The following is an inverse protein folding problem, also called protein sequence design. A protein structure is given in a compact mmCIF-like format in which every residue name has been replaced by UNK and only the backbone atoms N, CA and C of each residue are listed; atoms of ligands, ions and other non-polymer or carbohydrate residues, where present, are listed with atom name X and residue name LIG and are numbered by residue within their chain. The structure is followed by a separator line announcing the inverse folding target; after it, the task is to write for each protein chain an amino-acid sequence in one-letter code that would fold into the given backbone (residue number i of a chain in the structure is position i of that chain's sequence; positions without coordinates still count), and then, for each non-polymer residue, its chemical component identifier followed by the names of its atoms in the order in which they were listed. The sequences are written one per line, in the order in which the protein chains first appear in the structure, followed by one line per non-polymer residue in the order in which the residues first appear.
data_IF_726048918518
#
_entry.id   IF_726048918518
#
_cell.length_a   1.000
_cell.length_b   1.000
_cell.length_c   1.000
_cell.angle_alpha   90.00
_cell.angle_beta   90.00
_cell.angle_gamma   90.00
#
_symmetry.space_group_name_H-M   'P 1'
#
loop_
_entity.id
_entity.type
_entity.pdbx_description
1 polymer ?
#
# COMPACT_ATOMS: atom_id res chain seq x y z
N UNK A 1 37.37 15.58 13.92
CA UNK A 1 36.49 16.94 14.82
C UNK A 1 36.00 17.19 13.24
N UNK A 2 36.55 16.66 12.06
CA UNK A 2 35.68 17.21 10.82
C UNK A 2 34.49 16.04 10.05
N UNK A 3 34.79 14.69 11.08
CA UNK A 3 33.42 13.72 11.11
C UNK A 3 32.32 14.48 11.24
N UNK A 4 32.00 14.74 12.64
CA UNK A 4 31.25 15.23 13.44
C UNK A 4 30.20 16.45 12.66
N UNK A 5 31.33 17.21 12.02
CA UNK A 5 30.54 18.22 11.05
C UNK A 5 29.84 18.18 10.28
N UNK A 6 30.17 16.97 9.21
CA UNK A 6 29.18 16.57 8.15
C UNK A 6 28.26 15.73 8.82
N UNK A 7 27.86 14.74 9.38
CA UNK A 7 26.63 13.99 10.59
C UNK A 7 25.88 15.33 10.13
N UNK A 8 26.46 16.44 11.30
CA UNK A 8 25.57 17.70 11.59
C UNK A 8 25.27 18.41 10.34
N UNK A 9 25.67 18.59 9.45
CA UNK A 9 25.23 19.07 8.37
C UNK A 9 24.07 18.10 7.62
N UNK A 10 24.60 16.99 7.35
CA UNK A 10 23.83 16.02 6.41
C UNK A 10 22.17 15.80 7.24
N UNK A 11 22.39 15.75 8.48
CA UNK A 11 21.05 15.72 9.49
C UNK A 11 20.33 17.48 9.25
N UNK A 12 21.41 18.45 9.27
CA UNK A 12 20.43 19.77 9.20
C UNK A 12 19.89 20.09 7.36
N UNK A 13 20.77 19.26 6.42
CA UNK A 13 19.83 19.39 5.05
C UNK A 13 18.93 18.15 5.01
N UNK A 14 18.69 17.03 5.66
CA UNK A 14 17.63 16.06 5.61
C UNK A 14 16.20 16.50 6.70
N UNK A 15 16.79 17.78 7.62
CA UNK A 15 15.79 18.87 8.77
C UNK A 15 15.09 19.87 7.56
N UNK A 16 16.11 20.04 6.33
CA UNK A 16 15.54 21.24 6.03
C UNK A 16 14.61 21.30 5.36
N UNK A 17 13.74 22.45 4.77
CA UNK A 17 12.97 22.20 3.71
C UNK A 17 13.44 22.43 2.30
N UNK A 18 14.40 22.10 1.62
CA UNK A 18 15.26 21.20 0.94
C UNK A 18 15.28 20.46 0.85
N UNK A 19 15.97 19.87 1.91
CA UNK A 19 15.71 18.27 1.86
C UNK A 19 14.25 17.41 1.77
N UNK A 20 13.73 17.97 1.91
CA UNK A 20 11.74 17.98 2.11
C UNK A 20 11.39 18.03 0.57
N UNK A 21 12.13 18.66 -0.48
CA UNK A 21 11.35 18.91 -1.69
C UNK A 21 11.99 17.90 -2.95
N UNK A 22 12.54 16.58 -2.00
CA UNK A 22 13.18 15.56 -2.71
C UNK A 22 12.46 13.99 -2.35
N UNK A 23 12.01 14.59 -1.45
CA UNK A 23 11.63 13.35 -0.60
C UNK A 23 9.37 13.47 -0.86
N UNK A 24 8.86 11.40 -1.07
CA UNK A 24 7.56 11.80 -1.22
C UNK A 24 7.51 11.57 0.12
N UNK A 25 6.16 11.79 -0.02
CA UNK A 25 5.26 11.37 1.59
C UNK A 25 4.22 10.04 1.59
N UNK A 26 3.88 9.69 2.25
CA UNK A 26 2.29 8.75 2.56
C UNK A 26 1.67 9.55 3.22
N UNK A 27 0.93 9.94 2.56
CA UNK A 27 -0.28 9.77 3.59
C UNK A 27 -1.67 9.13 3.66
N UNK A 28 -2.26 9.14 4.85
CA UNK A 28 -2.99 7.66 5.37
C UNK A 28 -4.25 8.34 5.63
N UNK A 29 -5.58 8.32 5.52
CA UNK A 29 -6.67 9.13 5.83
C UNK A 29 -6.98 9.25 6.89
N UNK A 30 -6.76 8.18 7.67
CA UNK A 30 -6.92 7.65 9.30
C UNK A 30 -6.20 6.35 9.45
N UNK A 31 -6.74 6.28 11.05
CA UNK A 31 -5.92 5.11 11.79
C UNK A 31 -7.11 3.47 11.41
N UNK A 32 -5.70 2.55 11.27
CA UNK A 32 -5.98 1.23 10.73
C UNK A 32 -7.19 0.68 11.64
N UNK A 33 -6.88 1.27 13.27
CA UNK A 33 -7.70 0.65 14.36
C UNK A 33 -9.59 0.76 14.05
N UNK A 34 -9.70 2.31 13.06
CA UNK A 34 -10.70 2.21 13.21
C UNK A 34 -11.73 1.52 12.04
N UNK A 35 -11.08 1.17 10.90
CA UNK A 35 -11.87 0.13 10.24
C UNK A 35 -11.66 -1.09 10.81
N UNK A 36 -10.90 -1.94 11.80
CA UNK A 36 -10.52 -3.12 12.69
C UNK A 36 -12.12 -2.74 13.71
N UNK A 37 -12.16 -1.64 14.10
CA UNK A 37 -13.10 -1.35 14.93
C UNK A 37 -14.56 -1.54 14.37
N UNK A 38 -14.78 -1.58 12.72
CA UNK A 38 -16.17 -1.67 12.18
C UNK A 38 -16.78 -0.23 11.74
N UNK A 39 -15.89 0.38 11.89
CA UNK A 39 -16.18 2.05 11.26
C UNK A 39 -15.72 2.45 9.29
N UNK A 40 -16.42 1.36 9.12
CA UNK A 40 -16.35 1.57 7.33
C UNK A 40 -17.09 2.75 6.67
N UNK A 41 -17.61 3.59 7.28
CA UNK A 41 -18.16 5.08 7.08
C UNK A 41 -17.55 6.11 5.97
N UNK A 42 -17.54 6.07 4.86
CA UNK A 42 -16.27 6.72 3.95
C UNK A 42 -16.19 8.22 4.34
N UNK A 43 -15.15 8.69 4.29
CA UNK A 43 -14.29 9.99 4.94
C UNK A 43 -13.67 11.05 3.94
N UNK A 44 -13.54 10.51 3.13
CA UNK A 44 -12.51 10.72 1.93
C UNK A 44 -12.81 10.65 0.31
N UNK A 45 -12.58 11.25 -0.49
CA UNK A 45 -12.93 10.94 -1.91
C UNK A 45 -11.85 10.40 -2.81
N UNK A 46 -12.22 9.54 -3.91
CA UNK A 46 -10.93 8.98 -4.77
C UNK A 46 -10.14 10.55 -4.96
N UNK A 47 -11.36 11.30 -5.58
CA UNK A 47 -10.02 12.29 -6.10
C UNK A 47 -9.53 13.25 -5.09
N UNK A 48 -9.62 13.13 -3.99
CA UNK A 48 -8.89 13.96 -2.59
C UNK A 48 -7.74 13.11 -2.31
N UNK A 49 -7.66 11.92 -2.41
CA UNK A 49 -7.04 10.85 -1.89
C UNK A 49 -6.13 10.53 -2.75
N UNK A 50 -6.58 10.03 -4.48
CA UNK A 50 -5.36 9.73 -4.83
C UNK A 50 -4.92 10.76 -6.42
N UNK A 51 -5.38 11.84 -6.54
CA UNK A 51 -5.70 13.03 -7.58
C UNK A 51 -4.22 13.10 -8.16
N UNK A 52 -3.49 12.92 -6.86
CA UNK A 52 -1.68 13.52 -7.11
C UNK A 52 -1.01 12.41 -6.58
N UNK A 53 -1.92 11.11 -6.02
CA UNK A 53 -0.98 10.07 -5.77
C UNK A 53 0.67 9.21 -7.11
N UNK A 54 1.26 8.52 -6.70
CA UNK A 54 2.18 7.98 -7.84
C UNK A 54 1.21 6.50 -7.67
N UNK A 55 1.01 5.94 -6.43
CA UNK A 55 0.43 4.38 -6.17
C UNK A 55 -0.28 4.39 -4.82
N UNK A 56 -1.24 3.59 -4.39
CA UNK A 56 -2.09 3.76 -3.52
C UNK A 56 -2.99 2.70 -3.33
N UNK A 57 -3.57 2.50 -2.00
CA UNK A 57 -4.56 1.31 -1.96
C UNK A 57 -5.27 2.25 -0.94
N UNK A 58 -6.46 1.21 -0.55
CA UNK A 58 -7.50 1.61 0.17
C UNK A 58 -8.55 0.46 0.39
N UNK A 59 -9.73 0.59 0.59
CA UNK A 59 -11.30 0.17 0.62
C UNK A 59 -12.15 1.26 0.50
N UNK A 60 -13.68 0.82 -0.40
CA UNK A 60 -14.30 1.73 -0.77
C UNK A 60 -15.25 1.89 0.68
N UNK A 61 -16.03 2.73 0.34
CA UNK A 61 -17.29 3.22 1.81
C UNK A 61 -17.96 2.04 1.61
N UNK A 62 -18.67 1.73 2.82
CA UNK A 62 -19.02 0.34 3.62
C UNK A 62 -18.51 -0.98 2.60
N UNK A 63 -16.90 -1.00 2.41
CA UNK A 63 -16.23 -1.89 2.32
C UNK A 63 -16.47 -2.71 0.85
N UNK A 64 -16.96 -1.85 0.10
CA UNK A 64 -17.98 -1.86 -1.06
C UNK A 64 -16.88 -2.26 -2.64
N UNK A 65 -15.52 -2.48 -2.01
CA UNK A 65 -14.06 -2.85 -2.92
C UNK A 65 -13.22 -2.60 -2.44
N UNK A 66 -11.76 -3.36 -3.13
CA UNK A 66 -10.63 -3.21 -2.72
C UNK A 66 -10.35 -2.22 -3.44
N UNK A 67 -9.31 -1.04 -3.16
CA UNK A 67 -8.99 0.05 -4.19
C UNK A 67 -7.69 0.04 -4.65
N UNK A 68 -7.29 0.03 -5.88
CA UNK A 68 -6.27 0.18 -6.28
C UNK A 68 -5.58 1.43 -7.55
N UNK A 69 -4.85 1.75 -6.71
CA UNK A 69 -4.51 3.38 -7.31
C UNK A 69 -3.09 3.26 -7.83
N UNK A 70 -3.17 3.42 -9.39
CA UNK A 70 -1.72 3.57 -9.90
C UNK A 70 -1.95 4.83 -10.85
N UNK A 71 -0.36 5.41 -10.78
CA UNK A 71 -0.72 6.79 -11.86
C UNK A 71 -1.20 7.57 -11.87
N UNK A 72 -2.68 7.64 -11.12
CA UNK A 72 -3.63 8.47 -11.05
C UNK A 72 -5.08 8.08 -11.60
N UNK A 73 -4.97 6.80 -12.22
CA UNK A 73 -6.09 5.57 -12.46
C UNK A 73 -6.20 5.24 -11.64
N UNK A 74 -7.67 5.05 -10.86
CA UNK A 74 -8.08 4.44 -9.71
C UNK A 74 -9.32 3.33 -10.10
N UNK A 75 -8.78 2.18 -10.10
CA UNK A 75 -9.72 1.07 -9.68
C UNK A 75 -10.75 0.54 -8.23
N UNK A 76 -11.66 0.28 -8.17
CA UNK A 76 -11.74 -1.16 -7.33
C UNK A 76 -11.91 -2.06 -7.42
N UNK A 77 -12.24 -3.05 -6.48
CA UNK A 77 -12.89 -5.05 -6.95
C UNK A 77 -13.39 -5.21 -6.02
N UNK A 78 -14.95 -5.49 -6.16
CA UNK A 78 -16.19 -5.51 -5.49
C UNK A 78 -16.25 -7.10 -5.19
N UNK A 79 -16.84 -7.87 -4.29
CA UNK A 79 -16.58 -8.90 -4.05
C UNK A 79 -16.51 -9.92 -4.70
N UNK A 80 -17.15 -10.10 -6.07
CA UNK A 80 -16.72 -10.97 -7.38
C UNK A 80 -15.11 -10.68 -7.98
N UNK A 81 -14.45 -10.29 -7.22
CA UNK A 81 -13.24 -9.59 -7.66
C UNK A 81 -12.70 -9.12 -9.22
N UNK A 82 -13.53 -8.81 -9.76
CA UNK A 82 -13.76 -8.22 -10.66
C UNK A 82 -13.27 -6.60 -10.99
N UNK A 83 -12.27 -5.97 -10.88
CA UNK A 83 -11.78 -4.28 -11.08
C UNK A 83 -12.83 -3.35 -12.00
N UNK A 84 -13.21 -2.33 -11.32
CA UNK A 84 -14.36 -1.91 -12.24
C UNK A 84 -13.32 -0.31 -11.79
N UNK A 85 -13.23 0.56 -12.57
CA UNK A 85 -12.82 2.36 -12.86
C UNK A 85 -13.83 3.09 -11.63
N UNK A 86 -12.98 3.26 -10.72
CA UNK A 86 -13.97 4.20 -10.06
C UNK A 86 -14.18 5.82 -9.94
N UNK A 87 -15.23 6.13 -9.83
CA UNK A 87 -15.15 7.46 -10.16
C UNK A 87 -14.61 8.43 -9.19
N UNK A 88 -14.37 9.67 -9.47
CA UNK A 88 -13.86 10.77 -8.18
C UNK A 88 -14.23 11.03 -7.48
N UNK A 89 -15.97 11.04 -7.63
CA UNK A 89 -16.81 11.18 -6.38
C UNK A 89 -17.26 9.98 -5.51
N UNK A 90 -16.31 8.82 -5.87
CA UNK A 90 -16.96 7.72 -5.02
C UNK A 90 -16.06 7.92 -3.73
N UNK A 91 -16.34 7.23 -2.41
CA UNK A 91 -15.70 7.69 -1.41
C UNK A 91 -15.24 6.37 -0.66
N UNK A 92 -14.12 6.71 -0.04
CA UNK A 92 -13.48 5.52 0.52
C UNK A 92 -13.45 5.20 2.44
N UNK A 93 -13.71 4.35 2.84
CA UNK A 93 -13.56 3.76 4.27
C UNK A 93 -12.62 4.04 4.74
N UNK A 94 -11.39 4.07 3.75
CA UNK A 94 -10.06 3.85 4.20
C UNK A 94 -8.43 4.07 3.48
N UNK A 95 -8.40 4.92 3.19
CA UNK A 95 -7.09 5.08 1.96
C UNK A 95 -5.80 5.26 2.25
N UNK A 96 -4.34 5.17 1.47
CA UNK A 96 -3.20 5.27 1.70
C UNK A 96 -2.57 5.57 0.19
N UNK A 97 -1.98 6.91 0.28
CA UNK A 97 -1.75 7.81 -0.80
C UNK A 97 -0.10 7.69 -0.60
N UNK A 98 1.01 7.17 -1.70
CA UNK A 98 2.18 7.27 -2.16
C UNK A 98 2.04 8.85 -2.90
N UNK A 99 2.85 9.83 -2.56
CA UNK A 99 2.75 10.97 -3.58
C UNK A 99 4.50 11.44 -3.92
N UNK A 100 4.54 12.12 -4.59
CA UNK A 100 5.76 12.49 -5.82
C UNK A 100 7.32 12.40 -4.93
N UNK A 101 7.89 11.46 -4.80
CA UNK A 101 9.12 11.10 -4.20
C UNK A 101 10.24 10.45 -5.54
N UNK A 102 11.39 10.28 -5.34
CA UNK A 102 12.55 9.85 -5.87
C UNK A 102 12.68 8.20 -6.01
N UNK A 103 11.80 7.74 -6.93
CA UNK A 103 12.05 6.08 -7.12
C UNK A 103 13.38 5.43 -7.15
N UNK A 104 13.15 4.52 -6.24
CA UNK A 104 14.45 3.27 -6.01
C UNK A 104 13.73 2.32 -6.96
N UNK A 105 15.30 1.31 -7.61
CA UNK A 105 14.59 0.43 -8.00
C UNK A 105 15.32 -0.79 -7.67
N UNK A 106 14.57 -1.86 -6.91
CA UNK A 106 15.11 -3.10 -6.27
C UNK A 106 14.73 -4.15 -7.07
N UNK A 107 15.93 -5.21 -8.26
CA UNK A 107 15.99 -5.98 -8.28
C UNK A 107 15.88 -7.53 -7.91
N UNK A 108 14.30 -8.10 -7.71
CA UNK A 108 14.25 -9.53 -7.24
C UNK A 108 14.01 -10.56 -8.04
N UNK A 109 14.16 -11.77 -6.64
CA UNK A 109 15.06 -12.83 -8.26
C UNK A 109 13.56 -13.62 -8.01
N UNK A 110 13.93 -14.46 -8.91
CA UNK A 110 12.68 -15.24 -9.42
C UNK A 110 11.77 -16.29 -8.29
N UNK A 111 11.02 -17.08 -7.82
CA UNK A 111 10.60 -17.52 -6.63
C UNK A 111 10.11 -16.75 -5.19
N UNK A 112 10.70 -15.23 -5.52
CA UNK A 112 10.29 -14.87 -4.12
C UNK A 112 8.68 -14.81 -3.55
N UNK A 113 8.48 -15.14 -2.68
CA UNK A 113 7.22 -15.27 -1.83
C UNK A 113 7.39 -13.81 -0.76
N UNK A 114 5.92 -13.08 -0.50
CA UNK A 114 5.59 -12.20 0.23
C UNK A 114 7.08 -12.37 1.26
N UNK A 115 7.32 -12.96 2.22
CA UNK A 115 8.23 -12.82 3.02
C UNK A 115 10.30 -12.48 2.28
N UNK A 116 9.70 -13.51 1.27
CA UNK A 116 11.41 -13.12 0.13
C UNK A 116 11.69 -11.86 -0.30
N UNK A 117 10.46 -10.80 -0.78
CA UNK A 117 10.58 -10.07 -0.61
C UNK A 117 10.75 -9.01 0.11
N UNK A 118 10.28 -9.01 1.41
CA UNK A 118 10.13 -8.17 2.39
C UNK A 118 11.59 -8.01 3.15
N UNK A 119 11.81 -9.51 3.05
CA UNK A 119 13.50 -9.38 3.21
C UNK A 119 14.37 -9.16 2.05
N UNK A 120 14.10 -8.72 0.87
CA UNK A 120 14.83 -8.46 -0.27
C UNK A 120 14.74 -6.64 0.34
N UNK A 121 13.64 -6.06 0.16
CA UNK A 121 13.46 -4.90 0.98
C UNK A 121 13.86 -4.29 2.51
N UNK A 122 13.60 -4.81 3.05
CA UNK A 122 15.04 -4.70 4.28
C UNK A 122 16.32 -5.00 4.30
N UNK A 123 16.85 -5.75 3.85
CA UNK A 123 18.10 -5.38 3.30
C UNK A 123 18.48 -4.73 2.63
N UNK A 124 17.62 -4.05 1.30
CA UNK A 124 18.40 -3.04 0.91
C UNK A 124 18.27 -1.38 1.63
N UNK A 125 16.98 -1.49 2.15
CA UNK A 125 17.20 -0.54 3.13
C UNK A 125 18.26 -0.20 4.41
N UNK A 126 18.84 -1.18 4.72
CA UNK A 126 19.92 -1.60 5.52
C UNK A 126 21.20 -0.77 4.58
N UNK A 127 21.55 -1.52 3.52
CA UNK A 127 22.55 -1.28 2.48
C UNK A 127 22.78 0.09 2.47
N UNK A 128 21.34 0.75 1.87
CA UNK A 128 21.49 2.42 1.95
C UNK A 128 21.46 3.10 2.87
N UNK A 129 21.60 2.40 3.83
CA UNK A 129 21.58 3.36 5.44
C UNK A 129 20.67 4.15 5.71
N UNK A 130 19.50 3.38 5.55
CA UNK A 130 17.85 3.86 5.98
C UNK A 130 17.24 3.41 7.09
N UNK A 131 16.96 3.68 8.21
CA UNK A 131 16.50 2.78 8.83
C UNK A 131 15.41 2.31 8.96
N UNK A 132 15.18 1.32 8.12
CA UNK A 132 14.00 0.52 7.84
C UNK A 132 12.77 0.18 9.08
N UNK A 133 12.95 0.32 10.71
CA UNK A 133 11.97 0.57 11.56
C UNK A 133 11.37 2.14 11.85
N UNK A 134 12.12 3.15 10.86
CA UNK A 134 11.33 4.49 10.76
C UNK A 134 10.94 5.10 9.56
N UNK A 135 10.95 3.91 8.75
CA UNK A 135 10.14 4.78 7.02
C UNK A 135 9.35 3.33 6.47
N UNK A 136 8.09 4.02 6.03
CA UNK A 136 7.34 3.15 5.01
C UNK A 136 8.16 3.49 3.48
N UNK A 137 7.43 2.15 3.01
CA UNK A 137 8.04 2.29 1.35
C UNK A 137 6.41 1.79 0.63
N UNK A 138 6.24 2.84 -0.01
CA UNK A 138 5.56 2.93 -1.64
C UNK A 138 6.09 1.47 -2.32
N UNK A 139 5.18 0.60 -2.88
CA UNK A 139 5.99 -0.65 -3.45
C UNK A 139 5.52 -1.15 -4.75
N UNK A 140 5.58 -0.65 -6.09
CA UNK A 140 4.98 -1.53 -7.21
C UNK A 140 6.02 -2.53 -7.47
N UNK A 141 5.05 -3.57 -7.99
CA UNK A 141 6.10 -5.01 -8.36
C UNK A 141 4.90 -5.36 -9.97
N UNK A 142 5.37 -5.04 -11.16
CA UNK A 142 4.55 -5.42 -12.58
C UNK A 142 5.43 -6.65 -12.60
N UNK A 143 4.65 -7.62 -13.11
CA UNK A 143 5.59 -9.15 -13.97
C UNK A 143 4.51 -10.46 -14.10
N UNK A 144 5.11 -11.27 -14.67
CA UNK A 144 4.09 -12.67 -14.15
C UNK A 144 4.45 -13.27 -12.92
N UNK A 145 3.14 -13.82 -12.33
CA UNK A 145 3.62 -14.78 -10.90
C UNK A 145 2.77 -16.33 -11.22
N UNK A 146 4.01 -16.94 -10.52
CA UNK A 146 3.53 -18.27 -10.67
C UNK A 146 2.13 -18.39 -10.13
N UNK A 147 2.14 -18.07 -8.44
CA UNK A 147 1.00 -18.29 -7.83
C UNK A 147 0.46 -16.74 -7.36
N UNK A 148 -1.04 -16.40 -7.50
CA UNK A 148 -1.44 -15.15 -6.37
C UNK A 148 -2.63 -15.79 -6.07
N UNK A 149 -2.90 -15.51 -4.96
CA UNK A 149 -3.97 -15.67 -4.13
C UNK A 149 -4.19 -14.27 -3.59
N UNK A 150 -5.56 -14.15 -4.19
CA UNK A 150 -6.42 -12.60 -4.06
C UNK A 150 -7.17 -12.73 -3.07
N UNK A 151 -7.82 -12.05 -2.56
CA UNK A 151 -9.09 -11.85 -1.65
C UNK A 151 -10.28 -10.75 -1.85
N UNK A 152 -11.26 -10.37 -1.50
CA UNK A 152 -11.96 -9.51 -1.72
C UNK A 152 -12.92 -9.70 0.15
N UNK A 153 -13.39 -8.67 0.32
CA UNK A 153 -14.49 -8.68 1.24
C UNK A 153 -15.81 -7.84 0.71
N UNK A 154 -16.88 -8.71 1.42
CA UNK A 154 -18.20 -7.92 0.79
C UNK A 154 -18.45 -6.81 1.72
N UNK A 155 -19.67 -5.92 1.88
CA UNK A 155 -20.31 -5.01 2.71
C UNK A 155 -20.96 -5.50 3.51
N UNK A 156 -20.55 -4.97 5.06
CA UNK A 156 -21.24 -5.69 6.03
C UNK A 156 -22.59 -6.19 6.26
N UNK A 157 -23.06 -7.34 6.92
CA UNK A 157 -24.53 -7.55 6.69
C UNK A 157 -25.51 -7.07 8.02
N UNK A 158 -24.29 -6.65 9.09
CA UNK A 158 -25.22 -5.90 10.17
C UNK A 158 -24.26 -4.14 10.95
N UNK A 159 -25.01 -3.33 10.93
CA UNK A 159 -24.23 -2.22 11.80
C UNK A 159 -23.90 -2.69 12.91
N UNK A 160 -21.96 -2.45 13.10
CA UNK A 160 -21.26 -2.73 14.33
C UNK A 160 -21.05 -4.18 14.21
N UNK A 161 -20.66 -4.78 12.46
CA UNK A 161 -19.81 -6.40 12.12
C UNK A 161 -18.59 -5.73 12.05
N UNK A 162 -17.65 -6.30 13.05
CA UNK A 162 -16.01 -5.78 12.89
C UNK A 162 -15.56 -6.59 12.02
N UNK A 163 -14.08 -5.74 11.18
CA UNK A 163 -13.73 -6.03 10.18
C UNK A 163 -13.08 -7.90 9.72
N UNK A 164 -12.64 -7.91 10.93
CA UNK A 164 -12.32 -9.77 11.74
C UNK A 164 -13.64 -10.34 10.99
N UNK A 165 -14.53 -10.26 11.70
CA UNK A 165 -15.87 -11.01 11.65
C UNK A 165 -16.83 -11.14 9.64
N UNK A 166 -16.45 -9.73 8.92
CA UNK A 166 -16.29 -9.34 7.60
C UNK A 166 -15.28 -10.58 6.59
N UNK A 167 -13.83 -10.69 7.16
CA UNK A 167 -13.26 -11.08 6.79
C UNK A 167 -13.32 -12.67 6.36
N UNK A 168 -14.03 -13.31 8.22
CA UNK A 168 -14.10 -14.39 7.59
C UNK A 168 -15.39 -15.32 6.65
N UNK A 169 -15.90 -14.16 6.27
CA UNK A 169 -17.01 -14.04 4.87
C UNK A 169 -16.24 -13.83 3.38
N UNK A 170 -14.34 -13.54 3.24
CA UNK A 170 -14.54 -13.09 2.22
C UNK A 170 -14.23 -14.49 1.09
N UNK A 171 -14.51 -13.60 0.06
CA UNK A 171 -13.91 -14.48 -1.44
C UNK A 171 -12.38 -14.63 -1.64
N UNK A 172 -12.61 -15.80 -2.04
CA UNK A 172 -10.91 -16.19 -2.16
C UNK A 172 -11.03 -16.56 -3.50
N UNK A 173 -9.69 -15.83 -4.54
CA UNK A 173 -9.18 -16.10 -5.88
C UNK A 173 -8.04 -16.58 -6.29
N UNK A 174 -7.99 -18.25 -6.82
CA UNK A 174 -6.62 -18.45 -6.68
C UNK A 174 -6.03 -18.76 -8.06
N UNK A 175 -5.08 -18.06 -8.55
CA UNK A 175 -4.40 -18.11 -10.26
C UNK A 175 -2.88 -19.01 -10.19
N UNK A 176 -2.73 -19.42 -11.29
CA UNK A 176 -1.29 -19.98 -11.91
C UNK A 176 -1.20 -19.24 -12.92
N UNK A 177 -0.20 -18.45 -13.44
CA UNK A 177 0.79 -17.93 -14.19
C UNK A 177 0.33 -16.35 -14.10
N UNK A 178 -0.02 -16.25 -13.82
CA UNK A 178 -1.01 -14.77 -13.30
C UNK A 178 0.27 -13.96 -13.61
N UNK A 179 -0.67 -12.54 -14.19
CA UNK A 179 0.56 -11.14 -15.21
C UNK A 179 -0.25 -10.46 -13.97
N UNK A 180 0.36 -9.21 -13.91
CA UNK A 180 -0.21 -8.00 -13.20
C UNK A 180 1.31 -6.97 -12.34
N UNK A 181 -0.02 -6.34 -12.02
CA UNK A 181 0.83 -5.00 -10.77
C UNK A 181 0.35 -5.35 -9.46
N UNK A 182 1.21 -5.17 -8.25
CA UNK A 182 1.42 -5.23 -7.23
C UNK A 182 1.50 -4.38 -6.41
N UNK A 183 1.09 -3.00 -5.88
CA UNK A 183 1.45 -1.97 -5.20
C UNK A 183 0.21 -2.41 -4.17
N UNK A 184 1.35 -1.33 -3.17
CA UNK A 184 1.06 -1.14 -1.58
C UNK A 184 1.97 -0.74 -0.59
N UNK A 185 2.28 -1.27 0.52
CA UNK A 185 3.34 -0.41 1.49
C UNK A 185 3.81 -1.25 1.97
N UNK A 186 4.93 -1.26 2.77
CA UNK A 186 6.21 -1.90 3.27
C UNK A 186 5.83 -0.91 4.93
N UNK A 187 5.64 -1.66 6.15
CA UNK A 187 5.32 -0.88 7.09
C UNK A 187 6.57 -1.41 8.03
N UNK A 188 6.79 -0.65 9.20
CA UNK A 188 7.99 -0.98 10.07
C UNK A 188 6.93 -2.08 11.31
N UNK A 189 7.60 -2.98 11.18
CA UNK A 189 7.12 -4.17 12.25
C UNK A 189 6.32 -4.07 13.83
N UNK A 190 7.26 -2.32 14.22
CA UNK A 190 6.63 -1.84 15.21
C UNK A 190 5.46 -0.64 14.79
N UNK A 191 5.00 -0.43 13.82
CA UNK A 191 3.93 0.18 13.60
C UNK A 191 2.61 -0.54 13.71
N UNK A 192 2.55 -0.89 15.30
CA UNK A 192 0.59 -1.51 15.87
C UNK A 192 0.17 -0.28 15.85
N UNK A 193 -1.58 -0.35 15.48
CA UNK A 193 -2.66 0.40 15.70
C UNK A 193 -2.72 1.41 14.73
N UNK A 194 -1.93 2.18 14.78
CA UNK A 194 -1.85 3.01 13.46
C UNK A 194 -2.11 2.60 11.73
N UNK A 195 -1.37 1.57 11.45
CA UNK A 195 -0.94 0.80 10.24
C UNK A 195 -1.13 -0.61 10.70
N UNK A 196 -0.83 -1.63 8.97
CA UNK A 196 -1.05 -2.69 9.16
C UNK A 196 0.33 -3.04 9.00
N UNK A 197 1.35 -3.61 9.67
CA UNK A 197 2.50 -4.21 9.87
C UNK A 197 2.87 -5.27 8.62
N UNK A 198 4.72 -4.60 8.06
CA UNK A 198 4.96 -5.72 7.39
C UNK A 198 4.13 -5.67 6.00
N UNK A 199 4.28 -6.09 5.15
CA UNK A 199 3.85 -6.47 3.44
C UNK A 199 2.14 -5.78 3.56
N UNK A 200 1.35 -4.67 2.87
CA UNK A 200 -0.35 -4.56 3.04
C UNK A 200 -0.42 -4.23 1.21
N UNK A 201 -0.57 -5.15 0.31
CA UNK A 201 -0.61 -4.95 -1.36
C UNK A 201 -1.51 -5.46 -1.70
N UNK A 202 -2.26 -4.93 -2.55
CA UNK A 202 -2.99 -4.84 -3.64
C UNK A 202 -2.82 -5.47 -4.88
N UNK A 203 -3.65 -5.60 -5.68
CA UNK A 203 -3.29 -6.21 -6.87
C UNK A 203 -4.25 -6.23 -7.77
N UNK A 204 -3.40 -6.26 -9.19
CA UNK A 204 -4.62 -6.01 -10.57
C UNK A 204 -4.29 -6.52 -11.27
N UNK A 205 -4.76 -7.41 -12.40
CA UNK A 205 -4.12 -7.98 -13.31
C UNK A 205 -4.08 -7.19 -14.92
N UNK A 206 -3.27 -7.56 -15.68
CA UNK A 206 -2.64 -7.15 -16.68
C UNK A 206 -4.20 -6.23 -17.70
N UNK A 207 -4.73 -7.48 -17.76
CA UNK A 207 -6.16 -7.47 -18.92
C UNK A 207 -7.30 -7.18 -17.86
N UNK A 208 -7.00 -6.26 -16.54
CA UNK A 208 -8.05 -6.04 -15.39
C UNK A 208 -9.15 -6.56 -15.73
N UNK A 209 -8.58 -8.12 -15.62
CA UNK A 209 -10.62 -9.36 -15.31
C UNK A 209 -10.17 -9.89 -13.81
N UNK A 210 -9.07 -9.32 -12.99
CA UNK A 210 -9.18 -10.30 -12.15
C UNK A 210 -8.42 -9.21 -10.86
N UNK A 211 -8.36 -9.05 -9.38
CA UNK A 211 -7.72 -8.09 -8.42
C UNK A 211 -8.07 -8.12 -7.38
N UNK A 212 -7.81 -7.50 -6.24
CA UNK A 212 -8.11 -7.63 -5.17
C UNK A 212 -7.11 -7.41 -3.57
N UNK A 213 -7.29 -7.35 -2.97
CA UNK A 213 -6.19 -7.53 -1.56
C UNK A 213 -5.08 -8.59 -1.38
N UNK A 214 -4.18 -8.57 -2.01
CA UNK A 214 -3.11 -10.01 -2.27
C UNK A 214 -2.66 -10.45 -0.62
N UNK A 215 -3.08 -11.92 -0.63
CA UNK A 215 -3.09 -12.67 0.33
C UNK A 215 -1.31 -13.16 0.10
N UNK A 216 -1.03 -13.73 -0.90
CA UNK A 216 -0.07 -14.56 -1.06
C UNK A 216 0.53 -14.31 -2.45
N UNK A 217 1.72 -14.39 -3.12
CA UNK A 217 2.01 -14.41 -4.73
C UNK A 217 3.58 -14.67 -4.47
N UNK A 218 3.70 -15.55 -5.47
CA UNK A 218 5.28 -16.04 -5.71
C UNK A 218 5.71 -15.69 -7.22
N UNK A 219 6.71 -14.94 -7.82
CA UNK A 219 7.19 -14.39 -8.47
C UNK A 219 7.86 -15.37 -9.09
N UNK A 220 7.12 -15.30 -10.40
CA UNK A 220 7.36 -16.20 -12.11
C UNK A 220 8.54 -15.87 -12.56
N UNK A 221 9.23 -14.57 -12.64
CA UNK A 221 9.82 -14.15 -13.02
C UNK A 221 10.92 -13.07 -12.22
N UNK A 222 12.47 -13.27 -12.93
CA UNK A 222 13.08 -11.76 -12.18
C UNK A 222 12.53 -10.29 -12.88
N UNK A 223 12.33 -9.45 -11.64
CA UNK A 223 12.07 -8.62 -12.30
C UNK A 223 12.55 -7.08 -11.26
N UNK A 224 12.22 -5.84 -11.74
CA UNK A 224 12.68 -4.87 -10.61
C UNK A 224 11.51 -3.93 -10.26
N UNK A 225 11.31 -4.36 -9.00
CA UNK A 225 10.54 -3.39 -8.59
C UNK A 225 11.05 -1.59 -8.26
N UNK A 226 10.05 -1.29 -8.30
CA UNK A 226 9.88 0.19 -7.95
C UNK A 226 9.69 0.68 -6.44
N UNK A 227 10.61 1.45 -6.01
CA UNK A 227 9.99 1.39 -4.45
C UNK A 227 10.12 3.24 -4.01
N UNK A 228 9.62 3.71 -3.69
CA UNK A 228 9.83 4.73 -2.78
C UNK A 228 9.42 4.68 -0.69
N UNK A 229 10.87 5.69 -0.77
CA UNK A 229 11.42 6.09 0.76
C UNK A 229 10.72 6.99 1.43
N UNK A 230 9.77 7.10 2.10
CA UNK A 230 8.79 8.06 2.78
C UNK A 230 8.53 8.17 4.31
N UNK A 231 8.08 9.35 4.50
CA UNK A 231 7.99 9.26 6.15
C UNK A 231 6.62 9.34 6.05
N UNK A 232 5.37 8.62 6.52
CA UNK A 232 4.12 8.32 7.48
C UNK A 232 3.87 9.47 7.50
N UNK A 233 2.55 10.01 7.02
CA UNK A 233 1.49 11.04 7.86
C UNK A 233 0.48 10.00 8.03
N UNK A 234 0.04 9.94 9.01
CA UNK A 234 -1.34 9.03 9.29
C UNK A 234 -2.45 10.80 9.66
N UNK A 235 -3.52 11.07 9.05
CA UNK A 235 -4.33 12.23 9.45
C UNK A 235 -5.66 11.31 10.16
N UNK A 236 -5.39 12.48 11.31
CA UNK A 236 -6.35 12.40 12.82
C UNK A 236 -7.55 12.74 12.00
N UNK A 237 -8.68 11.25 12.68
CA UNK A 237 -9.83 11.12 12.43
C UNK A 237 -10.56 12.85 13.02
N UNK A 238 -10.90 13.78 12.01
CA UNK A 238 -11.80 15.09 12.40
C UNK A 238 -13.27 14.98 12.71
N UNK A 239 -13.65 13.85 12.72
CA UNK A 239 -15.07 13.54 12.99
C UNK A 239 -15.17 13.54 14.65
N UNK A 240 -15.84 15.21 15.00
CA UNK A 240 -16.42 16.22 16.17
C UNK A 240 -17.78 15.95 15.77
#
# INVERSE_FOLDING_TARGET
MMVRMFDTVLQTLRSSRLGRLGRGHVDQDREASSLFAGDFVGTTTIEAEFSRSILGLGVMDNLGGEVISISGETWFVPQDGRPQIASPADTLAFGIAAHVGIAHYLPLEQGLDFEGIKVALDRYLKDTHVDHEQVVCALKIEGTFHDVLLRTVGTPEYVGETLEEVIEAESRFSFEQWSGTLVGFRYPDASTGATIPGLHLHAISADRESGGHARAATLGQKVIAALWIDDLHVMADNRV
#
